data_IF_477947593544
#
_entry.id   IF_477947593544
#
_cell.length_a   1.000
_cell.length_b   1.000
_cell.length_c   1.000
_cell.angle_alpha   90.00
_cell.angle_beta   90.00
_cell.angle_gamma   90.00
#
_symmetry.space_group_name_H-M   'P 1'
#
loop_
_entity.id
_entity.type
_entity.pdbx_description
1 polymer ?
#
# COMPACT_ATOMS: atom_id res chain seq x y z
N UNK A 1 14.04 -10.29 8.38
CA UNK A 1 14.66 -10.47 6.82
C UNK A 1 14.03 -9.92 6.15
N UNK A 2 12.84 -9.47 5.97
CA UNK A 2 11.65 -9.06 5.05
C UNK A 2 11.86 -7.05 4.75
N UNK A 3 12.28 -6.66 6.31
CA UNK A 3 12.79 -5.61 6.28
C UNK A 3 14.15 -5.20 5.28
N UNK A 4 14.66 -6.22 5.14
CA UNK A 4 16.17 -5.79 4.68
C UNK A 4 15.50 -6.30 3.02
N UNK A 5 15.28 -6.96 2.58
CA UNK A 5 15.04 -7.44 1.67
C UNK A 5 13.95 -6.95 0.56
N UNK A 6 12.91 -6.15 1.32
CA UNK A 6 11.72 -5.19 1.13
C UNK A 6 12.48 -4.04 1.09
N UNK A 7 13.11 -3.58 1.58
CA UNK A 7 14.47 -2.24 1.61
C UNK A 7 14.76 -2.44 0.26
N UNK A 8 15.81 -3.64 0.16
CA UNK A 8 16.42 -3.39 -0.81
C UNK A 8 15.63 -3.28 -1.93
N UNK A 9 14.74 -4.30 -2.44
CA UNK A 9 13.30 -4.29 -3.74
C UNK A 9 12.93 -2.61 -3.88
N UNK A 10 12.61 -2.12 -2.82
CA UNK A 10 12.06 -0.52 -2.88
C UNK A 10 12.82 0.50 -3.26
N UNK A 11 14.14 -0.29 -3.17
CA UNK A 11 15.63 1.00 -3.49
C UNK A 11 16.11 0.69 -4.98
N UNK A 12 15.76 -0.08 -5.45
CA UNK A 12 15.79 -0.66 -6.81
C UNK A 12 14.67 0.09 -7.39
N UNK A 13 13.23 0.59 -6.99
CA UNK A 13 12.19 1.19 -7.74
C UNK A 13 12.54 2.60 -7.40
N UNK A 14 12.57 3.35 -6.33
CA UNK A 14 13.37 4.55 -6.25
C UNK A 14 14.39 5.30 -6.94
N UNK A 15 15.25 4.07 -7.70
CA UNK A 15 16.21 4.16 -8.71
C UNK A 15 15.94 4.60 -9.94
N UNK A 16 14.75 3.61 -9.92
CA UNK A 16 13.97 3.70 -11.48
C UNK A 16 13.30 5.43 -11.35
N UNK A 17 12.51 5.42 -10.07
CA UNK A 17 12.00 6.60 -10.10
C UNK A 17 12.77 7.67 -10.10
N UNK A 18 14.20 8.24 -9.99
CA UNK A 18 15.02 9.15 -9.46
C UNK A 18 15.67 9.32 -11.11
N UNK A 19 15.70 8.09 -11.93
CA UNK A 19 16.71 8.00 -13.20
C UNK A 19 16.04 8.08 -14.32
N UNK A 20 14.66 7.67 -14.08
CA UNK A 20 13.79 6.59 -15.64
C UNK A 20 12.56 7.43 -15.60
N UNK A 21 12.28 8.44 -13.87
CA UNK A 21 11.10 8.82 -13.99
C UNK A 21 9.96 8.07 -13.18
N UNK A 22 8.56 8.45 -12.92
CA UNK A 22 7.75 7.97 -12.44
C UNK A 22 6.95 6.61 -13.01
N UNK A 23 6.88 7.22 -14.36
CA UNK A 23 6.45 5.32 -14.88
C UNK A 23 7.10 4.57 -14.99
N UNK A 24 8.75 4.57 -15.03
CA UNK A 24 9.72 3.32 -14.82
C UNK A 24 9.42 3.00 -13.24
N UNK A 25 8.99 3.28 -11.98
CA UNK A 25 8.67 3.51 -11.22
C UNK A 25 7.52 2.21 -10.86
N UNK A 26 6.62 3.00 -11.83
CA UNK A 26 5.12 2.17 -11.82
C UNK A 26 5.56 0.74 -12.41
N UNK A 27 6.04 0.85 -13.63
CA UNK A 27 6.73 -0.58 -14.72
C UNK A 27 7.42 -1.17 -13.13
N UNK A 28 8.47 -1.07 -12.73
CA UNK A 28 9.13 -1.71 -11.80
C UNK A 28 8.13 -2.79 -10.94
N UNK A 29 7.26 -2.05 -10.29
CA UNK A 29 6.25 -2.64 -9.71
C UNK A 29 5.07 -3.77 -9.89
N UNK A 30 5.16 -3.37 -11.12
CA UNK A 30 3.85 -4.35 -11.94
C UNK A 30 4.45 -5.44 -12.27
N UNK A 31 6.05 -4.93 -12.74
CA UNK A 31 6.80 -6.49 -13.28
C UNK A 31 7.06 -7.30 -11.98
N UNK A 32 7.17 -6.73 -10.46
CA UNK A 32 7.38 -7.75 -9.63
C UNK A 32 6.37 -8.13 -8.51
N UNK A 33 4.98 -7.35 -8.87
CA UNK A 33 4.00 -7.97 -8.20
C UNK A 33 3.48 -9.38 -8.01
N UNK A 34 2.97 -9.82 -6.91
CA UNK A 34 3.39 -11.22 -6.26
C UNK A 34 1.55 -11.34 -6.25
N UNK A 35 0.68 -12.14 -6.32
CA UNK A 35 -0.68 -12.89 -6.71
C UNK A 35 -1.19 -13.83 -5.36
N UNK A 36 -0.07 -14.30 -5.21
CA UNK A 36 0.20 -15.53 -4.74
C UNK A 36 -0.30 -15.92 -3.36
N UNK A 37 -0.49 -16.80 -2.55
CA UNK A 37 -0.42 -16.76 -1.46
C UNK A 37 1.07 -16.77 -0.09
N UNK A 38 0.98 -16.57 0.73
CA UNK A 38 1.98 -16.52 1.89
C UNK A 38 1.74 -15.32 2.53
N UNK A 39 2.82 -15.40 3.86
CA UNK A 39 2.82 -13.63 4.32
C UNK A 39 4.73 -13.61 4.22
N UNK A 40 4.43 -12.62 4.44
CA UNK A 40 5.93 -12.14 4.34
C UNK A 40 6.91 -11.91 5.66
N UNK A 41 6.08 -12.88 7.06
CA UNK A 41 6.24 -13.28 7.77
C UNK A 41 6.72 -14.73 7.87
N UNK A 42 8.16 -15.10 8.15
CA UNK A 42 8.82 -16.43 7.91
C UNK A 42 8.71 -17.26 9.51
N UNK A 43 8.00 -17.83 9.77
CA UNK A 43 7.58 -18.99 10.77
C UNK A 43 9.06 -20.18 10.79
N UNK A 44 9.08 -20.64 9.72
CA UNK A 44 10.30 -21.49 9.83
C UNK A 44 11.63 -20.90 9.24
N UNK A 45 12.34 -20.15 10.57
CA UNK A 45 13.71 -20.10 10.34
C UNK A 45 15.10 -20.84 10.27
N UNK A 46 14.09 -22.45 9.93
CA UNK A 46 15.56 -23.60 9.97
C UNK A 46 15.37 -23.52 8.05
N UNK A 47 14.56 -23.29 7.31
CA UNK A 47 14.20 -23.40 5.89
C UNK A 47 15.29 -22.36 5.23
N UNK A 48 16.39 -22.20 4.56
CA UNK A 48 17.02 -21.48 3.60
C UNK A 48 15.46 -20.77 2.81
N UNK A 49 15.05 -21.82 2.15
CA UNK A 49 14.16 -21.29 0.58
C UNK A 49 13.00 -20.47 0.95
N UNK A 50 12.66 -20.64 2.43
CA UNK A 50 11.73 -19.86 3.01
C UNK A 50 11.92 -18.50 3.71
N UNK A 51 13.09 -18.48 4.01
CA UNK A 51 13.78 -16.94 4.57
C UNK A 51 14.12 -16.64 3.51
N UNK A 52 14.61 -17.08 2.14
CA UNK A 52 15.07 -16.37 0.89
C UNK A 52 13.58 -16.40 -0.03
N UNK A 53 12.49 -16.74 0.34
CA UNK A 53 12.06 -16.55 -0.67
C UNK A 53 11.35 -15.33 -1.90
N UNK A 54 11.78 -15.64 -3.09
CA UNK A 54 11.88 -14.52 -3.82
C UNK A 54 10.18 -13.82 -4.24
N UNK A 55 9.07 -14.55 -3.97
CA UNK A 55 8.13 -13.91 -4.18
C UNK A 55 7.24 -13.30 -2.75
N UNK A 56 7.58 -13.43 -1.56
CA UNK A 56 7.39 -13.52 -0.09
C UNK A 56 8.22 -12.56 0.09
N UNK A 57 9.64 -12.66 0.30
CA UNK A 57 10.55 -12.18 1.50
C UNK A 57 11.39 -10.74 0.38
N UNK A 58 11.23 -10.77 -0.89
CA UNK A 58 11.53 -9.65 -2.07
C UNK A 58 10.56 -8.98 -1.88
N UNK A 59 9.73 -9.59 -3.07
CA UNK A 59 8.57 -9.05 -3.82
C UNK A 59 7.57 -8.09 -3.43
N UNK A 60 6.97 -9.22 -2.36
CA UNK A 60 5.44 -9.07 -1.83
C UNK A 60 6.21 -7.71 -0.49
N UNK A 61 7.43 -8.01 0.23
CA UNK A 61 8.08 -7.25 0.84
C UNK A 61 8.39 -5.69 0.65
N UNK A 62 8.51 -5.61 -0.85
CA UNK A 62 8.87 -4.41 -1.71
C UNK A 62 7.75 -3.84 -1.60
N UNK A 63 6.83 -4.38 -2.23
CA UNK A 63 5.39 -3.93 -2.86
C UNK A 63 4.60 -3.32 -0.40
N UNK A 64 4.97 -4.25 0.31
CA UNK A 64 4.20 -3.65 1.44
C UNK A 64 5.42 -2.30 1.91
N UNK A 65 6.34 -2.46 1.23
CA UNK A 65 7.33 -0.79 1.82
C UNK A 65 6.85 -0.05 0.43
N UNK A 66 6.45 -0.49 -0.54
CA UNK A 66 5.72 0.97 -1.50
C UNK A 66 4.05 1.24 -1.08
N UNK A 67 3.57 0.73 -0.86
CA UNK A 67 2.19 0.51 -0.08
C UNK A 67 2.05 1.44 1.78
N UNK A 68 3.11 1.28 2.26
CA UNK A 68 3.23 1.93 2.83
C UNK A 68 3.89 3.71 2.95
N UNK A 69 4.47 3.42 1.85
CA UNK A 69 5.21 5.29 1.22
C UNK A 69 3.73 5.89 0.99
N UNK A 70 2.81 4.92 0.13
CA UNK A 70 1.34 5.43 0.15
C UNK A 70 0.16 5.58 0.89
N UNK A 71 0.42 4.91 2.18
CA UNK A 71 -0.55 5.31 3.38
C UNK A 71 0.04 6.38 4.18
N UNK A 72 1.08 6.50 4.26
CA UNK A 72 1.66 7.63 5.17
C UNK A 72 2.01 8.74 4.49
N UNK A 73 2.27 9.24 2.98
CA UNK A 73 2.84 9.83 2.24
C UNK A 73 4.14 9.76 2.57
N UNK A 74 4.51 10.91 1.26
CA UNK A 74 6.38 10.96 0.59
C UNK A 74 6.84 11.13 2.25
N UNK A 75 6.18 12.67 2.67
CA UNK A 75 7.26 13.32 3.65
C UNK A 75 7.21 12.77 5.18
N UNK A 76 6.18 11.82 5.55
CA UNK A 76 6.29 10.94 6.79
C UNK A 76 7.18 10.17 5.92
N UNK A 77 6.65 9.27 4.94
CA UNK A 77 7.33 7.99 4.96
C UNK A 77 9.26 8.20 5.21
N UNK A 78 9.81 9.08 4.16
CA UNK A 78 10.73 9.67 4.03
C UNK A 78 11.87 10.08 5.48
N UNK A 79 11.33 10.65 6.54
CA UNK A 79 11.25 10.89 7.64
C UNK A 79 11.46 9.82 8.49
N UNK A 80 10.60 9.24 8.46
CA UNK A 80 10.40 7.65 9.24
C UNK A 80 12.11 7.13 8.74
N UNK A 81 12.34 6.82 7.61
CA UNK A 81 13.57 6.42 6.76
C UNK A 81 14.78 6.97 7.34
N UNK A 82 14.52 8.34 7.73
CA UNK A 82 15.81 9.02 8.64
C UNK A 82 15.73 8.75 10.28
N UNK A 83 14.74 8.79 10.43
CA UNK A 83 14.61 8.40 12.36
C UNK A 83 14.61 7.53 12.49
N UNK A 84 14.47 6.01 11.99
CA UNK A 84 14.97 4.29 11.73
C UNK A 84 16.66 4.56 11.67
N UNK A 85 16.96 5.07 10.69
CA UNK A 85 18.08 4.58 10.37
C UNK A 85 19.37 5.56 11.04
N UNK A 86 18.78 6.50 11.67
CA UNK A 86 19.56 7.08 13.04
C UNK A 86 19.10 6.66 14.06
N UNK A 87 18.25 6.21 14.40
CA UNK A 87 17.77 5.77 15.91
C UNK A 87 18.91 4.81 16.56
N UNK A 88 19.80 5.94 18.29
CA UNK A 88 20.82 5.33 18.44
C UNK A 88 20.15 3.39 19.10
N UNK A 89 19.20 3.02 19.14
CA UNK A 89 18.81 1.43 19.54
C UNK A 89 18.60 1.00 18.38
N UNK A 90 18.32 1.59 17.15
CA UNK A 90 18.59 0.24 16.00
C UNK A 90 19.31 0.57 14.98
N UNK A 91 20.00 1.39 14.77
CA UNK A 91 20.99 1.24 13.99
C UNK A 91 22.13 0.40 14.57
N UNK A 92 22.88 -0.01 13.21
CA UNK A 92 23.47 -1.03 13.52
C UNK A 92 23.51 -2.18 14.60
N UNK A 93 22.12 -2.20 15.31
CA UNK A 93 21.53 -3.16 15.75
C UNK A 93 20.64 -4.28 15.17
N UNK A 94 19.91 -4.87 15.81
CA UNK A 94 18.79 -5.95 15.52
C UNK A 94 17.56 -5.42 15.18
N UNK A 95 16.59 -5.06 14.67
CA UNK A 95 15.46 -4.39 14.97
C UNK A 95 14.11 -5.29 14.83
N UNK A 96 13.29 -5.50 14.60
CA UNK A 96 11.94 -6.18 14.89
C UNK A 96 11.01 -5.28 13.89
N UNK A 97 10.04 -5.95 13.36
CA UNK A 97 8.62 -5.42 12.74
C UNK A 97 8.44 -4.29 13.18
N UNK A 98 8.32 -4.63 14.72
CA UNK A 98 6.99 -3.82 15.83
C UNK A 98 8.00 -2.59 16.06
N UNK A 99 9.71 -2.56 16.33
CA UNK A 99 10.34 -1.85 15.96
C UNK A 99 10.25 -0.33 14.78
N UNK A 100 10.10 -1.35 13.82
CA UNK A 100 9.66 -0.49 12.85
C UNK A 100 8.51 0.65 12.58
N UNK A 101 7.52 -0.58 12.82
CA UNK A 101 5.96 -0.01 13.05
C UNK A 101 6.00 1.28 14.03
N UNK A 102 6.72 0.75 15.02
CA UNK A 102 6.52 1.87 16.51
C UNK A 102 7.56 3.45 15.07
N UNK A 103 8.44 3.22 14.72
CA UNK A 103 9.24 4.72 14.19
C UNK A 103 8.23 5.02 12.91
N UNK A 104 7.28 4.58 12.30
CA UNK A 104 6.26 4.61 11.12
C UNK A 104 5.66 5.04 11.61
N UNK A 105 4.73 5.15 12.98
CA UNK A 105 3.43 5.56 13.76
C UNK A 105 3.62 7.06 14.23
N UNK A 106 4.99 6.87 14.56
CA UNK A 106 5.54 8.47 15.67
C UNK A 106 5.34 9.10 14.71
N UNK A 107 6.21 9.13 13.53
CA UNK A 107 6.34 10.26 12.58
C UNK A 107 5.28 10.58 11.32
N UNK A 108 4.43 9.07 11.16
CA UNK A 108 3.35 9.44 10.67
C UNK A 108 1.71 10.28 11.40
N UNK A 109 1.76 9.56 12.66
CA UNK A 109 0.79 10.02 13.77
C UNK A 109 -0.49 8.72 13.51
N UNK A 110 0.08 7.87 12.60
CA UNK A 110 -1.04 6.78 11.96
C UNK A 110 -1.43 5.97 12.95
N UNK A 111 -2.24 5.46 13.15
CA UNK A 111 -2.54 3.67 14.25
C UNK A 111 -2.18 2.80 12.48
N UNK A 112 -0.76 1.94 12.58
CA UNK A 112 -0.54 1.51 11.30
C UNK A 112 -1.09 -0.32 11.76
N UNK A 113 -1.65 -0.31 12.74
CA UNK A 113 -1.60 -1.93 13.56
C UNK A 113 -2.34 -3.23 12.51
N UNK A 114 -3.74 -2.07 11.54
CA UNK A 114 -4.20 -3.19 10.88
C UNK A 114 -3.14 -3.35 9.65
N UNK A 115 -2.54 -2.57 9.14
CA UNK A 115 -1.90 -2.34 8.27
C UNK A 115 -0.82 -3.41 7.87
N UNK A 116 -0.01 -3.78 9.49
CA UNK A 116 0.73 -4.63 9.51
C UNK A 116 0.47 -6.09 9.77
N UNK A 117 -0.53 -5.98 10.30
CA UNK A 117 -1.15 -7.16 10.37
C UNK A 117 -2.17 -8.01 9.48
N UNK A 118 -2.15 -7.73 8.31
CA UNK A 118 -2.59 -8.05 6.90
C UNK A 118 -1.76 -8.16 6.13
N UNK A 119 -0.40 -7.07 6.27
CA UNK A 119 0.77 -7.67 4.87
C UNK A 119 1.93 -7.76 5.77
N UNK A 120 2.24 -7.73 6.69
CA UNK A 120 3.53 -8.62 7.16
C UNK A 120 2.81 -10.03 7.34
N UNK A 121 1.54 -10.00 7.75
CA UNK A 121 1.05 -11.65 9.14
C UNK A 121 0.31 -12.21 8.22
N UNK A 122 -0.14 -11.23 7.40
CA UNK A 122 -1.65 -12.17 6.55
C UNK A 122 -1.17 -12.33 5.50
N UNK A 123 -2.10 -13.19 4.40
CA UNK A 123 -1.61 -13.87 3.76
C UNK A 123 -2.29 -13.03 2.41
N UNK A 124 -1.95 -13.22 1.20
CA UNK A 124 -3.42 -12.72 -0.19
C UNK A 124 -2.64 -11.23 -0.72
N UNK A 125 -4.05 -10.40 -0.79
CA UNK A 125 -4.04 -9.17 -1.29
C UNK A 125 -5.67 -8.97 -1.28
N UNK A 126 -5.95 -8.01 -1.44
CA UNK A 126 -7.04 -7.54 -1.84
C UNK A 126 -7.78 -7.55 -3.45
N UNK A 127 -9.03 -7.78 -4.00
CA UNK A 127 -9.45 -8.09 -4.45
C UNK A 127 -10.68 -6.99 -5.17
N UNK A 128 -10.68 -5.73 -5.21
CA UNK A 128 -12.07 -4.98 -5.77
C UNK A 128 -12.64 -4.65 -6.72
N UNK A 129 -13.41 -4.90 -6.44
CA UNK A 129 -14.80 -4.19 -7.64
C UNK A 129 -15.37 -3.06 -7.32
N UNK A 130 -15.70 -2.52 -8.61
CA UNK A 130 -15.97 -1.23 -8.54
C UNK A 130 -17.19 -0.88 -9.02
N UNK A 131 -18.14 -0.31 -8.68
CA UNK A 131 -19.19 0.49 -9.41
C UNK A 131 -19.64 1.54 -9.24
N UNK A 132 -19.92 2.92 -9.89
CA UNK A 132 -20.41 4.27 -9.37
C UNK A 132 -21.66 4.69 -10.17
N UNK A 133 -22.05 5.61 -9.84
CA UNK A 133 -23.49 6.01 -10.47
C UNK A 133 -23.77 7.41 -10.32
N UNK A 134 -24.38 8.23 -10.59
CA UNK A 134 -25.05 9.63 -10.17
C UNK A 134 -26.34 9.21 -9.54
N UNK A 135 -26.84 9.53 -8.45
CA UNK A 135 -27.81 9.19 -7.60
C UNK A 135 -28.95 10.93 -7.98
N UNK A 136 -30.39 10.94 -7.65
CA UNK A 136 -31.34 11.49 -8.31
C UNK A 136 -31.12 12.99 -7.98
N UNK A 137 -30.39 13.16 -6.97
CA UNK A 137 -29.75 14.63 -6.92
C UNK A 137 -28.40 14.75 -7.47
N UNK A 138 -28.02 13.95 -8.32
CA UNK A 138 -26.35 14.00 -9.23
C UNK A 138 -25.37 14.33 -8.84
N UNK A 139 -25.10 13.50 -7.39
CA UNK A 139 -24.30 13.27 -6.50
C UNK A 139 -23.19 11.91 -6.93
N UNK A 140 -22.02 12.02 -7.20
CA UNK A 140 -21.23 10.92 -7.05
C UNK A 140 -21.54 9.46 -6.13
N UNK A 141 -21.91 8.41 -6.16
CA UNK A 141 -21.74 7.17 -5.58
C UNK A 141 -21.01 6.27 -6.20
N UNK A 142 -20.27 5.55 -5.41
CA UNK A 142 -19.10 4.90 -5.13
C UNK A 142 -19.49 3.72 -4.70
N UNK A 143 -19.47 2.88 -5.40
CA UNK A 143 -19.18 1.10 -4.07
C UNK A 143 -18.81 0.70 -4.81
N UNK A 144 -17.86 -0.12 -3.25
CA UNK A 144 -16.86 -0.56 -3.26
C UNK A 144 -17.09 -2.14 -3.04
N UNK A 145 -16.50 -3.03 -3.05
CA UNK A 145 -16.42 -4.30 -2.88
C UNK A 145 -14.78 -5.51 -2.77
N UNK A 146 -14.56 -5.79 -1.73
CA UNK A 146 -13.87 -6.71 -1.35
C UNK A 146 -14.11 -8.35 -1.91
N UNK A 147 -13.70 -8.57 -3.26
CA UNK A 147 -13.88 -10.00 -3.80
C UNK A 147 -14.02 -11.27 -3.44
N UNK A 148 -12.70 -10.91 -2.43
CA UNK A 148 -11.90 -12.29 -2.46
C UNK A 148 -12.42 -12.96 -1.30
N UNK A 149 -12.06 -14.23 -0.74
CA UNK A 149 -13.03 -14.91 0.35
C UNK A 149 -11.79 -15.59 1.57
N UNK A 150 -10.82 -14.31 1.44
CA UNK A 150 -9.85 -14.88 2.59
C UNK A 150 -10.09 -13.81 3.13
N UNK A 151 -9.16 -12.82 3.99
CA UNK A 151 -9.38 -11.55 4.86
C UNK A 151 -9.32 -10.77 4.35
N UNK A 152 -10.47 -9.65 4.88
CA UNK A 152 -10.85 -7.72 4.27
C UNK A 152 -9.36 -7.45 4.50
N UNK A 153 -9.32 -6.38 3.77
CA UNK A 153 -7.93 -4.96 4.05
C UNK A 153 -8.68 -4.16 4.13
N UNK A 154 -7.92 -3.15 5.36
CA UNK A 154 -8.70 -2.11 5.61
C UNK A 154 -7.18 -1.18 5.21
N UNK A 155 -7.66 -0.13 4.05
CA UNK A 155 -6.86 0.54 2.87
C UNK A 155 -7.16 1.89 2.62
N UNK A 156 -6.64 2.82 2.71
CA UNK A 156 -6.63 3.61 2.07
C UNK A 156 -6.85 3.46 0.22
N UNK A 157 -7.97 3.86 -0.61
CA UNK A 157 -7.84 3.19 -2.13
C UNK A 157 -7.50 4.44 -2.70
N UNK A 158 -6.72 5.06 -3.38
CA UNK A 158 -6.80 6.44 -4.37
C UNK A 158 -7.03 6.02 -5.56
N UNK A 159 -8.54 7.16 -5.95
CA UNK A 159 -9.08 7.36 -7.24
C UNK A 159 -8.95 8.69 -7.61
N UNK A 160 -9.05 8.46 -9.10
CA UNK A 160 -9.43 9.70 -10.09
C UNK A 160 -10.52 10.02 -10.68
N UNK A 161 -11.51 11.04 -10.01
CA UNK A 161 -12.70 10.99 -11.15
C UNK A 161 -12.36 11.93 -11.64
N UNK A 162 -12.92 11.28 -13.35
CA UNK A 162 -12.44 12.16 -14.24
C UNK A 162 -13.65 12.72 -14.75
N UNK A 163 -13.80 14.25 -15.06
CA UNK A 163 -14.60 15.10 -15.28
C UNK A 163 -14.46 15.53 -16.74
N UNK A 164 -15.27 16.55 -17.42
CA UNK A 164 -15.69 16.48 -18.60
C UNK A 164 -14.83 17.91 -18.51
N UNK A 165 -13.75 18.46 -17.44
CA UNK A 165 -12.94 19.35 -17.54
C UNK A 165 -11.52 19.19 -17.03
N UNK A 166 -11.48 18.18 -16.06
CA UNK A 166 -10.69 17.99 -14.96
C UNK A 166 -11.01 16.34 -14.53
N UNK A 167 -9.11 16.17 -13.85
CA UNK A 167 -9.06 14.88 -12.83
C UNK A 167 -8.99 15.31 -11.75
N UNK A 168 -10.23 14.81 -11.11
CA UNK A 168 -10.10 15.14 -9.16
C UNK A 168 -9.43 13.74 -8.46
N UNK A 169 -8.12 13.45 -7.86
CA UNK A 169 -7.46 13.00 -7.38
C UNK A 169 -8.65 12.74 -5.58
N UNK A 170 -9.05 11.68 -5.68
CA UNK A 170 -9.03 11.42 -3.68
C UNK A 170 -9.02 10.29 -2.99
N UNK A 171 -9.00 10.02 -1.64
CA UNK A 171 -8.37 8.74 -1.13
C UNK A 171 -10.12 8.64 -0.42
N UNK A 172 -10.13 7.19 -0.85
CA UNK A 172 -11.21 6.63 -0.16
C UNK A 172 -11.05 5.56 1.00
N UNK A 173 -11.11 5.73 2.37
CA UNK A 173 -11.01 4.54 3.45
C UNK A 173 -11.73 3.48 2.98
N UNK A 174 -11.32 2.48 2.73
CA UNK A 174 -12.38 0.96 2.71
C UNK A 174 -11.78 0.33 3.68
N UNK A 175 -12.78 0.18 4.84
CA UNK A 175 -12.35 -0.70 6.37
C UNK A 175 -13.72 -1.71 6.37
N UNK A 176 -14.29 -2.39 5.39
CA UNK A 176 -15.13 -3.44 5.03
C UNK A 176 -14.99 -4.03 3.87
N UNK A 177 -16.04 -5.08 4.17
CA UNK A 177 -16.59 -6.04 2.67
C UNK A 177 -16.85 -4.99 1.75
N UNK A 178 -18.15 -4.71 1.72
CA UNK A 178 -18.74 -3.96 1.05
C UNK A 178 -18.77 -2.46 1.84
N UNK A 179 -18.54 -1.56 0.88
CA UNK A 179 -18.61 0.17 1.66
C UNK A 179 -18.91 1.13 0.14
N UNK A 180 -19.98 1.75 0.66
CA UNK A 180 -21.11 2.83 -0.31
C UNK A 180 -20.38 4.16 -0.22
N UNK A 181 -19.56 4.99 -1.08
CA UNK A 181 -18.76 6.57 -0.73
C UNK A 181 -20.03 7.52 -1.33
N UNK A 182 -20.59 8.46 -0.47
CA UNK A 182 -21.03 9.56 -1.88
C UNK A 182 -19.96 10.92 -1.60
N UNK A 183 -19.55 10.74 -3.00
CA UNK A 183 -19.09 12.20 -2.93
C UNK A 183 -19.45 13.50 -3.45
N UNK A 184 -21.01 13.68 -3.11
CA UNK A 184 -21.01 14.79 -3.47
C UNK A 184 -21.62 15.14 -4.89
N UNK A 185 -21.84 16.31 -4.86
CA UNK A 185 -21.93 17.40 -6.73
C UNK A 185 -20.23 17.12 -6.68
N UNK A 186 -20.73 17.10 -8.26
CA UNK A 186 -19.48 17.97 -9.27
C UNK A 186 -19.91 18.71 -9.82
N UNK A 187 -19.40 20.06 -9.86
CA UNK A 187 -19.64 20.99 -11.01
C UNK A 187 -19.48 21.05 -12.17
N UNK A 188 -18.36 20.15 -13.02
CA UNK A 188 -18.26 19.60 -14.07
C UNK A 188 -19.00 18.12 -14.03
N UNK A 189 -19.71 17.87 -15.51
CA UNK A 189 -19.85 16.41 -15.19
C UNK A 189 -18.92 14.84 -15.34
N UNK A 190 -18.89 14.23 -14.63
CA UNK A 190 -18.35 12.71 -14.06
C UNK A 190 -18.56 12.00 -15.14
N UNK A 191 -17.53 11.63 -16.00
CA UNK A 191 -17.36 10.79 -17.67
C UNK A 191 -17.29 9.36 -16.99
N UNK A 192 -16.11 9.49 -15.88
CA UNK A 192 -15.01 7.98 -15.49
C UNK A 192 -14.69 8.33 -14.27
N UNK A 193 -14.52 7.24 -13.92
CA UNK A 193 -13.50 6.81 -12.73
C UNK A 193 -12.72 5.87 -12.38
N UNK A 194 -11.29 5.93 -12.10
CA UNK A 194 -10.14 5.04 -12.05
C UNK A 194 -10.04 4.68 -10.94
N UNK A 195 -9.11 3.99 -10.82
CA UNK A 195 -7.87 3.67 -9.99
C UNK A 195 -6.83 3.47 -10.24
N UNK A 196 -6.06 3.92 -8.98
CA UNK A 196 -4.31 4.31 -8.95
C UNK A 196 -4.12 3.14 -8.40
#
# INVERSE_FOLDING_TARGET
IWLNEGFARFSEALWEEEHNGFEAYKSYWVNHAYYGPGTVYVENTSNVSEIFNLNLTYNKAGWVVHMLRGVMGDSSFFQTLKSYGSNDTLAYNSATTEDFKKVCEAESGLDLEDFFNQWIYGSYYPKYGVSWELNEDNELIVDIYQQQNWQYFNMPIPIHVITTQDTIKLVLENTSEYQQFNLGFFSNPVVDLKFD
#
